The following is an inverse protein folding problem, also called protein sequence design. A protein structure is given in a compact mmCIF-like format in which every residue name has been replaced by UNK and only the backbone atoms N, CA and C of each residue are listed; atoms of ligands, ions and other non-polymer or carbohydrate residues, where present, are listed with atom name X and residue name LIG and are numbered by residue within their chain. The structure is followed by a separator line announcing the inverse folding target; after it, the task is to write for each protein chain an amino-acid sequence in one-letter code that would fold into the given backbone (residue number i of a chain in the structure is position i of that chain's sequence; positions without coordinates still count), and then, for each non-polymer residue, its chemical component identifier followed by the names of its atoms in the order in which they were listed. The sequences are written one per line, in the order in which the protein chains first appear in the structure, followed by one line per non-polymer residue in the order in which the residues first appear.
data_IF_728142616559
#
_entry.id   IF_728142616559
#
_cell.length_a   1.000
_cell.length_b   1.000
_cell.length_c   1.000
_cell.angle_alpha   90.00
_cell.angle_beta   90.00
_cell.angle_gamma   90.00
#
_symmetry.space_group_name_H-M   'P 1'
#
loop_
_entity.id
_entity.type
_entity.pdbx_description
1 polymer ?
#
# COMPACT_ATOMS: atom_id res chain seq x y z
N UNK A 1 73.00 -1.05 33.03
CA UNK A 1 72.48 -0.77 32.05
C UNK A 1 71.07 -0.15 31.98
N UNK A 2 70.73 1.21 31.84
CA UNK A 2 69.77 1.78 32.40
C UNK A 2 68.97 2.12 31.18
N UNK A 3 67.84 1.79 31.24
CA UNK A 3 66.15 2.04 30.55
C UNK A 3 65.53 3.40 31.23
N UNK A 4 65.68 4.49 30.17
CA UNK A 4 64.61 5.72 30.81
C UNK A 4 63.14 5.41 30.36
N UNK A 5 62.13 5.70 31.22
CA UNK A 5 60.87 5.96 30.91
C UNK A 5 60.56 7.10 30.75
N UNK A 6 60.13 7.90 29.32
CA UNK A 6 59.59 8.98 29.28
C UNK A 6 58.17 8.83 29.04
N UNK A 7 57.28 9.53 30.27
CA UNK A 7 56.07 9.84 30.41
C UNK A 7 55.55 11.17 29.73
N UNK A 8 54.75 10.51 28.83
CA UNK A 8 54.21 11.91 27.88
C UNK A 8 52.54 12.36 28.22
N UNK A 9 53.30 13.21 28.96
CA UNK A 9 51.32 13.80 29.94
C UNK A 9 49.90 14.44 28.35
N UNK A 10 49.28 13.89 28.29
CA UNK A 10 48.38 14.28 27.51
C UNK A 10 47.69 15.40 28.69
N UNK A 11 47.05 16.65 27.90
CA UNK A 11 46.10 17.66 28.62
C UNK A 11 45.08 17.66 27.63
N UNK A 12 43.93 17.12 28.21
CA UNK A 12 42.65 17.16 28.19
C UNK A 12 41.77 18.53 28.26
N UNK A 13 41.99 19.08 27.16
CA UNK A 13 40.79 20.21 26.73
C UNK A 13 39.38 20.06 27.21
N UNK A 14 38.70 19.73 28.22
CA UNK A 14 36.97 19.88 28.12
C UNK A 14 36.39 20.60 27.32
N UNK A 15 35.83 20.24 25.91
CA UNK A 15 34.89 21.56 25.79
C UNK A 15 33.15 20.70 26.25
N UNK A 16 32.51 21.62 27.60
CA UNK A 16 31.21 21.21 27.67
C UNK A 16 30.26 22.02 26.52
N UNK A 17 29.60 20.99 25.46
CA UNK A 17 28.32 21.35 24.65
C UNK A 17 27.51 21.31 25.27
N UNK A 18 26.39 22.10 25.79
CA UNK A 18 25.50 22.11 26.54
C UNK A 18 24.36 21.74 25.12
N UNK A 19 24.17 20.04 25.10
CA UNK A 19 22.85 19.78 24.64
C UNK A 19 21.36 20.19 25.54
N UNK A 20 20.63 20.75 24.43
CA UNK A 20 19.45 21.23 24.84
C UNK A 20 18.57 19.91 24.52
N UNK A 21 18.08 20.01 25.52
CA UNK A 21 16.96 18.41 25.66
C UNK A 21 15.86 19.20 25.25
N UNK A 22 15.11 18.56 23.87
CA UNK A 22 14.03 19.13 22.77
C UNK A 22 13.01 17.81 23.28
N UNK A 23 12.08 17.69 24.02
CA UNK A 23 10.87 16.79 24.33
C UNK A 23 10.45 16.60 23.51
N UNK A 24 10.32 14.91 23.23
CA UNK A 24 9.78 14.19 22.44
C UNK A 24 8.61 14.30 21.61
N UNK A 25 7.87 15.21 22.69
CA UNK A 25 6.06 15.28 22.24
C UNK A 25 6.21 16.22 21.30
N UNK A 26 7.36 17.43 20.81
CA UNK A 26 6.77 18.08 19.50
C UNK A 26 7.49 17.27 18.54
N UNK A 27 8.08 16.56 18.44
CA UNK A 27 8.11 15.70 16.91
C UNK A 27 7.08 15.30 16.72
N UNK A 28 6.25 14.26 17.25
CA UNK A 28 5.25 13.72 17.24
C UNK A 28 4.04 14.31 16.91
N UNK A 29 4.30 15.19 16.81
CA UNK A 29 2.93 16.75 16.67
C UNK A 29 3.21 16.87 15.06
N UNK A 30 4.71 17.13 15.03
CA UNK A 30 4.96 17.53 13.56
C UNK A 30 4.64 16.92 12.15
N UNK A 31 4.89 15.41 12.53
CA UNK A 31 4.61 14.16 12.06
C UNK A 31 3.26 13.80 11.64
N UNK A 32 2.32 13.90 12.76
CA UNK A 32 1.09 14.13 12.42
C UNK A 32 0.53 15.27 11.83
N UNK A 33 0.85 16.64 11.52
CA UNK A 33 0.69 16.93 11.20
C UNK A 33 1.16 17.09 9.47
N UNK A 34 2.15 16.14 8.68
CA UNK A 34 2.63 16.23 7.89
C UNK A 34 1.90 15.26 7.04
N UNK A 35 1.45 14.23 8.21
CA UNK A 35 0.68 12.97 7.53
C UNK A 35 -0.72 13.53 6.94
N UNK A 36 -0.90 14.67 8.13
CA UNK A 36 -2.90 14.95 8.19
C UNK A 36 -2.32 16.05 6.99
N UNK A 37 -1.74 16.50 6.36
CA UNK A 37 -1.99 17.66 5.32
C UNK A 37 -1.43 16.83 4.00
N UNK A 38 -0.79 16.01 3.85
CA UNK A 38 -0.65 14.90 2.74
C UNK A 38 -1.68 14.32 2.65
N UNK A 39 -2.22 13.86 3.79
CA UNK A 39 -4.28 12.75 3.65
C UNK A 39 -5.34 14.11 2.74
N UNK A 40 -4.93 15.28 3.37
CA UNK A 40 -5.99 16.22 3.03
C UNK A 40 -5.19 16.84 1.45
N UNK A 41 -4.42 16.75 1.10
CA UNK A 41 -3.83 17.48 -0.36
C UNK A 41 -4.48 16.35 -1.82
N UNK A 42 -4.44 14.80 -0.82
CA UNK A 42 -4.63 13.39 -1.82
C UNK A 42 -6.50 13.39 -1.74
N UNK A 43 -7.04 14.08 -0.89
CA UNK A 43 -8.58 14.43 -0.62
C UNK A 43 -9.33 15.67 -0.64
N UNK A 44 -8.25 16.65 -1.43
CA UNK A 44 -9.12 17.64 -1.44
C UNK A 44 -9.53 18.15 -2.87
N UNK A 45 -10.28 18.47 -3.34
CA UNK A 45 -11.89 19.57 -3.71
C UNK A 45 -11.56 19.61 -4.97
N UNK A 46 -10.20 19.92 -5.67
CA UNK A 46 -10.32 20.02 -7.19
C UNK A 46 -10.64 19.21 -8.21
N UNK A 47 -10.73 17.62 -8.10
CA UNK A 47 -10.82 16.85 -8.66
C UNK A 47 -12.73 16.59 -8.74
N UNK A 48 -13.00 16.56 -7.27
CA UNK A 48 -15.01 17.02 -7.45
C UNK A 48 -15.94 18.14 -8.48
N UNK A 49 -14.79 19.56 -8.19
CA UNK A 49 -15.73 20.61 -8.64
C UNK A 49 -15.74 20.50 -10.31
N UNK A 50 -14.91 19.79 -11.06
CA UNK A 50 -14.94 19.30 -12.18
C UNK A 50 -15.42 17.80 -12.61
N UNK A 51 -15.60 17.20 -12.05
CA UNK A 51 -16.21 16.37 -12.25
C UNK A 51 -17.57 16.25 -12.36
N UNK A 52 -18.34 17.27 -11.27
CA UNK A 52 -19.95 17.19 -11.04
C UNK A 52 -20.37 17.82 -12.17
N UNK A 53 -19.41 19.05 -12.50
CA UNK A 53 -19.92 20.14 -13.54
C UNK A 53 -20.23 19.57 -15.29
N UNK A 54 -19.31 18.80 -14.75
CA UNK A 54 -19.18 17.95 -16.27
C UNK A 54 -19.89 16.66 -16.48
N UNK A 55 -20.99 16.26 -15.74
CA UNK A 55 -21.59 15.00 -15.71
C UNK A 55 -23.17 15.90 -15.45
N UNK A 56 -23.35 16.90 -14.77
CA UNK A 56 -24.79 17.58 -14.85
C UNK A 56 -24.76 17.96 -16.61
N UNK A 57 -23.60 18.19 -16.79
CA UNK A 57 -23.99 19.32 -18.88
C UNK A 57 -24.86 17.97 -19.37
N UNK A 58 -24.23 16.73 -19.06
CA UNK A 58 -23.85 15.86 -20.01
C UNK A 58 -25.51 14.80 -20.23
N UNK A 59 -25.93 15.11 -18.96
CA UNK A 59 -27.42 14.35 -18.34
C UNK A 59 -28.74 15.02 -19.02
N UNK A 60 -28.38 16.32 -18.84
CA UNK A 60 -29.37 17.50 -19.48
C UNK A 60 -29.98 17.66 -20.70
N UNK A 61 -28.50 17.05 -21.20
CA UNK A 61 -28.51 17.17 -22.69
C UNK A 61 -29.33 15.76 -23.48
N UNK A 62 -29.47 14.67 -22.90
CA UNK A 62 -29.71 13.12 -23.13
C UNK A 62 -31.53 13.51 -23.07
N UNK A 63 -31.87 13.98 -22.17
CA UNK A 63 -33.13 14.26 -21.56
C UNK A 63 -34.08 14.66 -22.52
N UNK A 64 -33.59 15.92 -23.27
CA UNK A 64 -34.41 16.75 -24.49
C UNK A 64 -34.47 16.07 -25.85
N UNK A 65 -34.18 14.74 -26.16
CA UNK A 65 -34.43 13.73 -27.35
C UNK A 65 -34.93 12.75 -27.34
N UNK A 66 -36.27 12.46 -26.58
CA UNK A 66 -37.03 11.31 -27.01
C UNK A 66 -38.32 11.88 -26.68
N UNK A 67 -39.34 12.06 -28.03
CA UNK A 67 -40.66 11.90 -27.65
C UNK A 67 -40.84 11.25 -29.42
N UNK A 68 -41.79 10.04 -28.77
CA UNK A 68 -41.99 9.03 -30.26
C UNK A 68 -43.40 9.08 -31.29
N UNK A 69 -43.38 9.33 -32.13
CA UNK A 69 -44.06 9.58 -33.51
C UNK A 69 -44.25 8.48 -34.18
N UNK A 70 -45.72 7.36 -34.10
CA UNK A 70 -45.55 6.18 -35.31
C UNK A 70 -45.88 6.71 -36.56
N UNK A 71 -45.34 5.57 -37.41
CA UNK A 71 -46.15 5.58 -38.46
C UNK A 71 -45.53 4.34 -39.40
N UNK A 72 -46.13 3.01 -39.91
CA UNK A 72 -46.02 1.97 -41.01
C UNK A 72 -46.23 2.35 -42.09
N UNK A 73 -46.33 2.19 -43.17
CA UNK A 73 -45.65 0.57 -43.72
C UNK A 73 -44.99 0.36 -44.82
N UNK A 74 -44.80 -0.37 -45.07
CA UNK A 74 -44.57 -1.19 -46.86
C UNK A 74 -43.56 -0.85 -47.80
N UNK A 75 -42.92 -1.83 -48.21
CA UNK A 75 -42.88 -1.80 -49.72
C UNK A 75 -41.11 -2.50 -49.83
N UNK A 76 -40.95 -2.92 -50.62
CA UNK A 76 -40.35 -4.10 -51.10
C UNK A 76 -39.13 -3.28 -52.12
N UNK A 77 -37.69 -3.46 -51.89
CA UNK A 77 -37.16 -3.79 -53.23
C UNK A 77 -35.30 -4.17 -52.94
N UNK A 78 -35.25 -5.14 -53.59
CA UNK A 78 -33.87 -5.52 -53.66
C UNK A 78 -33.09 -5.06 -54.46
N UNK A 79 -31.79 -4.29 -53.81
CA UNK A 79 -30.56 -4.27 -54.65
C UNK A 79 -28.95 -4.51 -53.95
N UNK A 80 -28.37 -5.22 -54.28
CA UNK A 80 -26.84 -5.07 -53.86
C UNK A 80 -26.53 -4.08 -53.96
N UNK A 81 -25.53 -4.24 -52.75
CA UNK A 81 -24.53 -3.04 -52.78
C UNK A 81 -23.44 -3.70 -51.76
N UNK A 82 -22.18 -3.42 -51.95
CA UNK A 82 -20.68 -3.92 -51.34
C UNK A 82 -20.78 -3.19 -50.24
N UNK A 83 -20.28 -4.12 -49.18
CA UNK A 83 -19.96 -4.13 -47.34
C UNK A 83 -18.37 -3.30 -47.62
N UNK A 84 -18.81 -1.93 -47.50
CA UNK A 84 -17.75 -1.20 -46.86
C UNK A 84 -18.19 -1.07 -45.27
N UNK A 85 -16.42 -1.85 -44.86
CA UNK A 85 -16.41 -2.15 -43.66
C UNK A 85 -16.13 -0.54 -42.94
N UNK A 86 -17.11 0.11 -42.14
CA UNK A 86 -17.21 1.48 -41.28
C UNK A 86 -16.71 1.10 -39.80
N UNK A 87 -15.51 0.59 -39.95
CA UNK A 87 -15.10 0.55 -38.48
C UNK A 87 -15.56 1.73 -37.38
N UNK A 88 -16.33 1.69 -36.66
CA UNK A 88 -17.11 2.61 -35.52
C UNK A 88 -15.98 2.27 -34.74
N UNK A 89 -15.14 3.36 -34.03
CA UNK A 89 -14.41 3.23 -32.96
C UNK A 89 -15.06 2.50 -31.73
N UNK A 90 -14.74 1.72 -31.14
CA UNK A 90 -14.94 0.79 -29.95
C UNK A 90 -15.20 1.89 -28.84
N UNK A 91 -16.08 2.25 -28.59
CA UNK A 91 -16.28 3.19 -27.16
C UNK A 91 -15.99 2.82 -26.07
N UNK A 92 -14.71 2.97 -25.76
CA UNK A 92 -14.24 2.46 -24.73
C UNK A 92 -14.70 3.25 -23.29
N UNK A 93 -15.53 2.37 -22.53
CA UNK A 93 -16.45 2.94 -21.47
C UNK A 93 -15.53 2.96 -20.56
N UNK A 94 -15.08 4.46 -20.09
CA UNK A 94 -14.12 4.04 -18.91
C UNK A 94 -15.32 4.47 -17.59
N UNK A 95 -14.93 3.30 -16.94
CA UNK A 95 -15.10 2.95 -15.69
C UNK A 95 -14.67 3.72 -14.30
N UNK A 96 -15.24 4.33 -14.17
CA UNK A 96 -14.49 5.46 -12.61
C UNK A 96 -14.80 4.67 -11.35
N UNK A 97 -13.56 4.60 -10.55
CA UNK A 97 -13.89 3.99 -9.40
C UNK A 97 -13.81 4.80 -8.25
N UNK A 98 -14.75 4.99 -7.42
CA UNK A 98 -14.38 6.54 -6.66
C UNK A 98 -13.25 5.52 -5.16
N UNK A 99 -12.12 6.97 -4.93
CA UNK A 99 -11.51 6.77 -3.58
C UNK A 99 -12.08 6.57 -2.51
N UNK A 100 -12.72 5.92 -1.93
CA UNK A 100 -13.74 5.74 -0.79
C UNK A 100 -12.80 5.36 0.49
N UNK A 101 -11.83 5.00 0.50
CA UNK A 101 -10.86 4.57 1.35
C UNK A 101 -11.00 6.19 2.67
N UNK A 102 -11.52 5.27 3.83
CA UNK A 102 -10.88 6.38 5.17
C UNK A 102 -10.06 5.57 6.46
N UNK A 103 -9.07 5.91 6.97
CA UNK A 103 -8.12 5.64 7.74
C UNK A 103 -8.98 5.29 9.19
N UNK A 104 -8.82 4.14 9.74
CA UNK A 104 -9.08 4.33 11.33
C UNK A 104 -8.59 4.90 11.90
N UNK A 105 -9.69 5.66 13.46
CA UNK A 105 -9.77 6.46 14.10
C UNK A 105 -8.80 5.81 15.30
N UNK A 106 -8.20 5.52 15.28
CA UNK A 106 -7.34 5.11 16.77
C UNK A 106 -6.44 4.02 16.10
N UNK A 107 -4.84 4.88 15.94
CA UNK A 107 -3.42 4.34 15.58
C UNK A 107 -2.97 3.68 16.55
N UNK A 108 -2.97 2.22 16.15
CA UNK A 108 -1.83 1.45 16.99
C UNK A 108 -0.31 1.72 16.86
N UNK A 109 -0.05 1.86 15.49
CA UNK A 109 1.31 1.52 15.24
C UNK A 109 1.56 2.52 14.04
N UNK A 110 2.89 3.12 14.14
CA UNK A 110 3.27 4.43 13.25
C UNK A 110 4.94 3.82 13.00
N UNK A 111 5.78 3.58 11.92
CA UNK A 111 7.17 3.97 11.93
C UNK A 111 7.26 4.52 10.35
N UNK A 112 7.86 5.49 10.44
CA UNK A 112 9.12 6.10 9.38
C UNK A 112 10.05 5.88 9.30
N UNK A 113 10.42 5.39 9.65
CA UNK A 113 12.08 4.60 10.23
C UNK A 113 13.05 5.82 10.32
N UNK A 114 12.61 7.58 10.51
CA UNK A 114 13.30 8.29 10.87
C UNK A 114 14.06 8.31 12.01
N UNK A 115 14.13 7.70 12.90
CA UNK A 115 14.93 7.28 14.60
C UNK A 115 15.57 6.05 14.60
N UNK A 116 15.39 5.25 13.24
CA UNK A 116 16.77 4.14 12.67
C UNK A 116 18.01 4.36 12.52
N UNK A 117 18.70 3.47 12.48
CA UNK A 117 20.47 3.49 11.95
C UNK A 117 20.07 3.30 10.55
N UNK A 118 21.04 3.65 9.64
CA UNK A 118 20.55 3.41 8.16
C UNK A 118 21.90 2.29 8.14
N UNK A 119 21.84 1.44 6.99
CA UNK A 119 22.16 -0.02 7.04
C UNK A 119 21.81 -0.99 7.91
N UNK A 120 20.62 -0.82 8.34
CA UNK A 120 20.29 -1.66 9.62
C UNK A 120 18.74 -2.68 9.51
N UNK A 121 18.76 -3.37 10.35
CA UNK A 121 17.21 -3.86 10.14
C UNK A 121 16.29 -3.03 11.22
N UNK A 122 15.34 -2.45 10.63
CA UNK A 122 14.56 -1.30 11.93
C UNK A 122 14.80 -2.21 13.05
N UNK A 123 14.91 -1.66 14.20
CA UNK A 123 14.41 -1.78 15.94
C UNK A 123 13.53 -2.88 16.24
N UNK A 124 13.64 -4.09 16.88
CA UNK A 124 12.02 -5.04 17.30
C UNK A 124 11.97 -5.90 15.61
N UNK A 125 11.97 -5.41 15.00
CA UNK A 125 11.68 -5.74 13.62
C UNK A 125 12.66 -7.46 13.74
N UNK A 126 12.09 -8.55 12.71
CA UNK A 126 13.20 -9.73 12.54
C UNK A 126 12.70 -10.00 11.15
N UNK A 127 14.02 -10.76 10.47
CA UNK A 127 13.72 -10.86 8.81
C UNK A 127 15.16 -12.55 9.05
N UNK A 128 14.66 -13.29 8.49
CA UNK A 128 15.77 -13.96 7.71
C UNK A 128 16.80 -14.00 6.63
N UNK A 129 16.88 -12.42 6.34
CA UNK A 129 17.96 -12.41 5.32
C UNK A 129 18.46 -10.85 5.38
N UNK A 130 18.96 -9.87 4.53
CA UNK A 130 19.50 -8.80 5.00
C UNK A 130 19.10 -7.47 4.22
N UNK A 131 17.76 -7.75 4.51
CA UNK A 131 17.19 -6.08 4.14
C UNK A 131 17.41 -5.11 5.45
N UNK A 132 17.79 -4.28 4.39
CA UNK A 132 18.62 -2.92 5.85
C UNK A 132 17.47 -1.47 5.22
N UNK A 133 17.80 -0.52 6.11
CA UNK A 133 17.30 1.05 5.83
C UNK A 133 18.42 1.49 5.26
N UNK A 134 17.92 2.24 4.15
CA UNK A 134 18.46 2.99 3.13
C UNK A 134 17.66 4.57 3.08
N UNK A 135 18.93 5.55 2.44
CA UNK A 135 18.29 6.59 1.50
C UNK A 135 18.33 6.43 0.04
N UNK A 136 17.07 7.13 -0.08
CA UNK A 136 16.77 6.78 -1.52
C UNK A 136 16.86 8.23 -1.98
N UNK A 137 17.84 8.52 -3.02
CA UNK A 137 18.59 9.97 -3.63
C UNK A 137 17.37 10.38 -4.36
N UNK A 138 16.84 11.55 -3.85
CA UNK A 138 15.66 12.83 -4.30
C UNK A 138 14.71 12.30 -3.43
N UNK A 139 14.46 11.41 -2.71
CA UNK A 139 13.47 10.76 -1.81
C UNK A 139 13.78 11.29 -0.31
N UNK A 140 12.57 11.68 -0.18
CA UNK A 140 12.61 11.76 1.67
C UNK A 140 12.62 10.77 2.67
N UNK A 141 13.25 10.83 3.35
CA UNK A 141 13.00 9.68 4.78
C UNK A 141 13.79 8.65 4.79
N UNK A 142 13.68 7.59 4.98
CA UNK A 142 14.54 6.26 5.03
C UNK A 142 13.44 5.17 4.94
N UNK A 143 14.30 4.59 4.03
CA UNK A 143 13.21 3.23 3.09
C UNK A 143 13.98 2.01 3.39
N UNK A 144 12.99 0.95 3.82
CA UNK A 144 13.47 -0.22 4.35
C UNK A 144 13.66 -1.56 2.76
N UNK A 145 14.74 -1.30 2.50
CA UNK A 145 14.92 -2.11 1.55
C UNK A 145 15.03 -3.66 1.57
N UNK A 146 14.38 -4.26 0.65
CA UNK A 146 14.07 -5.53 0.64
C UNK A 146 15.14 -6.78 -0.26
N UNK A 147 15.90 -7.54 1.03
CA UNK A 147 16.74 -8.25 0.03
C UNK A 147 16.05 -9.88 -0.64
N UNK A 148 16.78 -9.83 -1.93
CA UNK A 148 15.61 -11.30 -2.51
C UNK A 148 15.89 -12.30 -1.02
N UNK A 149 15.09 -13.18 -1.37
CA UNK A 149 14.28 -14.68 -0.33
C UNK A 149 14.58 -14.20 0.97
N UNK A 150 13.94 -12.80 1.46
CA UNK A 150 13.56 -12.19 2.19
C UNK A 150 12.36 -12.50 3.21
N UNK A 151 11.61 -12.56 4.22
CA UNK A 151 10.85 -12.16 4.94
C UNK A 151 10.95 -11.24 5.80
N UNK A 152 10.11 -9.88 6.24
CA UNK A 152 10.85 -9.12 7.42
C UNK A 152 9.15 -8.93 8.39
N UNK A 153 9.34 -8.56 9.17
CA UNK A 153 7.78 -9.38 10.02
C UNK A 153 8.09 -7.65 11.12
N UNK A 154 6.98 -6.91 11.24
CA UNK A 154 7.09 -5.52 12.04
C UNK A 154 7.30 -5.96 13.49
N UNK A 155 7.71 -4.64 14.19
CA UNK A 155 7.71 -5.12 15.47
C UNK A 155 5.99 -5.03 16.00
N UNK A 156 5.05 -5.13 15.12
CA UNK A 156 4.08 -4.63 15.91
C UNK A 156 3.55 -5.53 16.45
N UNK A 157 2.85 -5.21 18.00
CA UNK A 157 2.15 -6.94 18.66
C UNK A 157 0.83 -6.56 18.87
N UNK A 158 0.58 -5.42 18.58
CA UNK A 158 -1.36 -5.03 18.96
C UNK A 158 -2.41 -5.76 18.16
N UNK A 159 -2.81 -5.99 19.07
CA UNK A 159 -3.98 -6.42 17.92
C UNK A 159 -5.15 -5.59 17.08
N UNK A 160 -5.41 -5.82 15.64
CA UNK A 160 -5.67 -4.77 15.11
C UNK A 160 -7.47 -4.95 15.27
N UNK A 161 -7.78 -5.90 15.60
CA UNK A 161 -9.63 -5.75 15.48
C UNK A 161 -9.53 -6.16 14.57
N UNK A 162 -11.92 -6.57 14.75
CA UNK A 162 -12.14 -6.75 13.43
C UNK A 162 -11.98 -5.69 11.81
N UNK A 163 -12.20 -4.47 12.56
CA UNK A 163 -12.30 -3.01 11.92
C UNK A 163 -10.82 -3.08 11.71
N UNK A 164 -10.38 -2.39 10.82
CA UNK A 164 -8.39 -2.08 10.84
C UNK A 164 -8.21 -1.72 9.34
N UNK A 165 -7.17 -0.31 9.22
CA UNK A 165 -6.68 0.11 8.46
C UNK A 165 -5.03 -0.43 8.41
N UNK A 166 -4.49 -0.30 7.66
CA UNK A 166 -3.35 -0.70 7.20
C UNK A 166 -2.50 0.28 5.86
N UNK A 167 -1.65 1.12 5.92
CA UNK A 167 -1.41 2.49 4.66
C UNK A 167 -0.18 2.01 5.26
N UNK A 168 1.09 2.12 3.95
CA UNK A 168 2.52 2.32 3.62
C UNK A 168 2.46 2.90 2.29
N UNK A 169 3.76 3.58 2.24
CA UNK A 169 4.56 3.81 0.64
C UNK A 169 5.16 2.62 0.32
N UNK A 170 5.21 2.09 -1.06
CA UNK A 170 5.77 1.38 -1.49
C UNK A 170 6.49 2.08 -2.77
N UNK A 171 7.89 1.75 -3.12
CA UNK A 171 8.67 2.07 -4.19
C UNK A 171 9.28 0.77 -4.76
N UNK A 172 9.16 0.85 -6.04
CA UNK A 172 9.68 -0.60 -7.20
C UNK A 172 10.37 0.31 -8.24
N UNK A 173 11.58 -0.25 -7.87
CA UNK A 173 12.96 -0.20 -9.14
C UNK A 173 13.13 -1.50 -9.91
N UNK A 174 12.61 -1.43 -11.21
CA UNK A 174 13.33 -2.90 -11.88
C UNK A 174 13.53 -2.53 -13.15
N UNK A 175 14.48 -3.21 -13.29
CA UNK A 175 15.49 -3.16 -14.93
C UNK A 175 14.82 -4.35 -15.60
N UNK A 176 13.76 -4.33 -16.44
CA UNK A 176 13.14 -5.25 -16.84
C UNK A 176 13.93 -6.21 -18.18
N UNK A 177 14.85 -7.19 -18.04
CA UNK A 177 15.89 -7.80 -18.61
C UNK A 177 15.22 -8.70 -19.64
N UNK A 178 13.97 -8.90 -19.41
CA UNK A 178 13.29 -10.16 -19.85
C UNK A 178 13.15 -11.41 -19.13
N UNK A 179 13.29 -11.76 -18.02
CA UNK A 179 13.27 -12.38 -17.25
C UNK A 179 12.19 -12.26 -16.32
N UNK A 180 11.76 -13.01 -15.44
CA UNK A 180 10.74 -12.75 -14.23
C UNK A 180 11.49 -12.20 -12.99
N UNK A 181 10.61 -11.00 -12.72
CA UNK A 181 10.84 -10.07 -11.38
C UNK A 181 11.18 -11.40 -10.41
N UNK A 182 11.45 -10.56 -8.97
CA UNK A 182 10.79 -12.25 -7.99
C UNK A 182 9.45 -11.13 -7.67
N UNK A 183 8.67 -12.41 -7.34
CA UNK A 183 6.99 -11.43 -6.70
C UNK A 183 7.55 -10.96 -5.29
N UNK A 184 6.44 -9.75 -4.98
CA UNK A 184 6.98 -8.88 -4.11
C UNK A 184 5.17 -9.71 -3.14
N UNK A 185 5.26 -9.79 -1.87
CA UNK A 185 4.39 -9.96 -1.02
C UNK A 185 4.29 -9.00 0.36
N UNK A 186 2.99 -8.29 0.26
CA UNK A 186 2.85 -8.00 1.96
C UNK A 186 1.37 -8.17 2.53
N UNK A 187 1.62 -8.43 3.50
CA UNK A 187 0.58 -8.90 4.41
C UNK A 187 0.20 -8.88 5.63
N UNK A 188 -0.56 -9.82 6.61
CA UNK A 188 -1.27 -9.16 7.79
C UNK A 188 -1.19 -10.87 8.32
N UNK A 189 -0.65 -11.03 9.37
CA UNK A 189 -0.63 -12.08 9.87
C UNK A 189 -0.97 -12.33 11.58
N UNK A 190 -1.86 -13.22 11.89
CA UNK A 190 -1.97 -13.76 13.52
C UNK A 190 -0.68 -14.63 13.95
N UNK A 191 -0.13 -14.44 14.95
CA UNK A 191 0.98 -14.80 15.40
C UNK A 191 0.59 -16.11 16.45
N UNK A 192 -0.53 -15.88 16.90
CA UNK A 192 -1.75 -16.62 17.75
C UNK A 192 -0.66 -17.19 19.01
N UNK A 193 -0.60 -18.19 19.11
CA UNK A 193 0.58 -18.75 20.11
C UNK A 193 2.11 -18.67 19.90
N UNK A 194 2.50 -18.60 18.48
CA UNK A 194 3.45 -18.33 18.40
C UNK A 194 4.30 -16.75 18.66
N UNK A 195 5.40 -17.38 19.21
CA UNK A 195 6.36 -15.90 19.52
C UNK A 195 6.71 -14.91 18.29
N UNK A 196 6.19 -13.86 18.59
CA UNK A 196 6.18 -12.70 17.21
C UNK A 196 7.78 -12.34 17.03
N UNK A 197 8.58 -12.47 18.05
CA UNK A 197 10.10 -12.40 17.94
C UNK A 197 10.94 -13.91 17.21
N UNK A 198 10.23 -14.95 17.20
CA UNK A 198 10.53 -16.36 16.92
C UNK A 198 11.33 -16.45 15.14
N UNK A 199 11.64 -17.43 14.96
CA UNK A 199 11.66 -17.45 12.99
C UNK A 199 11.25 -18.13 12.66
N UNK A 200 9.85 -19.08 13.63
CA UNK A 200 8.94 -20.05 12.77
C UNK A 200 7.99 -18.76 12.28
N UNK A 201 7.78 -17.82 12.02
CA UNK A 201 6.99 -16.79 11.02
C UNK A 201 8.07 -16.73 9.87
N UNK A 202 8.85 -16.40 9.78
CA UNK A 202 10.15 -16.04 8.82
C UNK A 202 10.35 -17.31 7.58
N UNK A 203 10.06 -18.40 8.01
CA UNK A 203 9.48 -19.56 7.08
C UNK A 203 8.31 -19.74 6.46
N UNK A 204 7.42 -19.59 7.07
CA UNK A 204 5.84 -19.76 6.58
C UNK A 204 5.14 -18.35 7.43
N UNK A 205 5.18 -17.29 6.78
CA UNK A 205 4.17 -15.91 7.20
C UNK A 205 2.57 -16.79 7.08
N UNK A 206 2.17 -17.37 7.25
CA UNK A 206 0.90 -17.78 7.30
C UNK A 206 0.41 -17.59 9.12
N UNK A 207 1.24 -18.41 9.80
CA UNK A 207 0.63 -17.92 11.28
C UNK A 207 -0.91 -18.89 11.54
N UNK A 208 -1.72 -18.17 12.80
CA UNK A 208 -3.15 -19.18 12.64
C UNK A 208 -3.65 -18.69 11.18
N UNK A 209 -3.81 -17.38 11.35
CA UNK A 209 -4.67 -16.63 10.42
C UNK A 209 -3.52 -15.30 9.71
N UNK A 210 -3.29 -15.56 8.43
CA UNK A 210 -3.12 -14.21 7.59
C UNK A 210 -4.06 -13.90 6.33
N UNK A 211 -3.60 -12.85 5.99
CA UNK A 211 -3.94 -12.35 4.76
C UNK A 211 -2.63 -11.54 4.10
N UNK A 212 -2.81 -11.97 2.22
CA UNK A 212 -1.10 -11.18 1.61
C UNK A 212 -1.70 -11.02 0.54
N UNK A 213 -1.34 -10.06 -0.54
CA UNK A 213 -1.27 -9.47 -1.64
C UNK A 213 0.01 -10.02 -2.16
N UNK A 214 -0.12 -10.39 -3.07
CA UNK A 214 0.97 -10.73 -3.99
C UNK A 214 1.39 -10.21 -5.35
N UNK A 215 2.23 -9.37 -5.80
CA UNK A 215 2.47 -8.63 -6.85
C UNK A 215 3.54 -9.34 -7.81
N UNK A 216 3.23 -9.81 -8.72
CA UNK A 216 4.51 -10.44 -9.40
C UNK A 216 4.84 -9.58 -10.85
N UNK A 217 5.74 -8.77 -10.94
CA UNK A 217 5.89 -7.49 -11.33
C UNK A 217 5.93 -8.49 -13.26
N UNK A 218 5.33 -7.19 -14.35
CA UNK A 218 6.02 -7.71 -15.82
C UNK A 218 5.96 -6.08 -16.30
N UNK A 219 6.61 -6.34 -17.36
CA UNK A 219 7.63 -5.07 -17.98
C UNK A 219 6.20 -3.81 -18.40
N UNK A 220 4.98 -4.84 -18.81
CA UNK A 220 3.69 -4.11 -19.31
C UNK A 220 2.79 -4.15 -18.07
N UNK A 221 3.06 -4.65 -17.06
CA UNK A 221 2.61 -4.37 -15.51
C UNK A 221 2.55 -4.96 -14.61
N UNK A 222 1.72 -6.31 -13.98
CA UNK A 222 1.61 -6.85 -13.40
C UNK A 222 0.76 -7.92 -13.07
N UNK A 223 0.68 -9.56 -12.49
CA UNK A 223 -0.05 -10.01 -11.89
C UNK A 223 -0.19 -9.94 -10.42
N UNK A 224 -1.90 -9.46 -9.75
CA UNK A 224 -1.67 -9.41 -8.92
C UNK A 224 -2.51 -10.86 -8.58
N UNK A 225 -2.67 -10.88 -6.87
CA UNK A 225 -3.35 -12.55 -6.26
C UNK A 225 -3.56 -11.80 -4.88
N UNK A 226 -5.01 -12.15 -4.47
CA UNK A 226 -4.98 -12.04 -2.56
C UNK A 226 -4.90 -13.25 -2.55
N UNK A 227 -4.59 -13.69 -1.26
CA UNK A 227 -4.98 -15.48 -0.66
C UNK A 227 -4.97 -15.00 0.69
N UNK A 228 -5.68 -15.14 1.33
CA UNK A 228 -5.62 -15.51 2.85
C UNK A 228 -5.92 -17.10 3.22
N UNK A 229 -5.31 -17.10 4.37
CA UNK A 229 -5.10 -19.02 5.42
C UNK A 229 -5.78 -18.88 6.69
N UNK A 230 -6.30 -19.70 6.88
CA UNK A 230 -6.97 -19.71 8.70
C UNK A 230 -6.29 -21.31 9.02
N UNK A 231 -5.06 -21.80 9.75
CA UNK A 231 -4.63 -22.66 10.32
C UNK A 231 -3.93 -23.55 9.05
N UNK A 232 -3.32 -22.52 8.31
CA UNK A 232 -2.08 -23.26 6.99
C UNK A 232 -2.98 -23.57 6.19
N UNK A 233 -4.04 -23.62 6.59
CA UNK A 233 -5.41 -24.02 5.16
C UNK A 233 -5.69 -22.46 4.35
N UNK A 234 -5.59 -23.09 3.05
CA UNK A 234 -5.93 -21.32 2.42
C UNK A 234 -7.55 -21.65 2.56
N UNK A 235 -7.91 -20.34 3.09
CA UNK A 235 -9.40 -19.93 3.32
C UNK A 235 -9.96 -19.25 1.83
N UNK A 236 -9.37 -18.42 1.31
CA UNK A 236 -9.69 -17.48 0.03
C UNK A 236 -8.19 -17.32 -0.98
N UNK A 237 -8.72 -17.32 -2.03
CA UNK A 237 -8.03 -17.14 -3.24
C UNK A 237 -8.43 -16.38 -4.19
N UNK A 238 -7.68 -15.33 -4.83
CA UNK A 238 -8.62 -14.54 -6.24
C UNK A 238 -7.66 -15.56 -7.25
N UNK A 239 -8.50 -15.47 -8.46
CA UNK A 239 -7.90 -15.60 -9.81
C UNK A 239 -6.68 -14.73 -9.61
N UNK A 240 -5.13 -14.82 -10.73
CA UNK A 240 -4.68 -13.85 -10.79
C UNK A 240 -5.16 -13.14 -11.84
N UNK A 241 -4.77 -11.38 -11.55
CA UNK A 241 -5.69 -10.21 -12.14
C UNK A 241 -4.10 -10.12 -12.55
N UNK A 242 -4.31 -9.56 -14.22
CA UNK A 242 -3.00 -8.84 -15.13
C UNK A 242 -3.78 -7.79 -14.57
N UNK A 243 -3.03 -6.53 -14.18
CA UNK A 243 -3.48 -5.19 -14.12
C UNK A 243 -2.09 -4.36 -14.93
N UNK A 244 -2.63 -3.76 -16.04
CA UNK A 244 -2.18 -2.71 -16.53
C UNK A 244 -1.88 -1.33 -15.53
N UNK A 245 -2.73 -1.12 -14.98
CA UNK A 245 -2.28 0.27 -13.67
C UNK A 245 -0.69 0.12 -13.36
N UNK A 246 -0.64 -1.35 -12.84
CA UNK A 246 0.47 -1.80 -12.10
C UNK A 246 1.98 -0.89 -12.66
N UNK A 247 1.93 -0.90 -14.08
CA UNK A 247 2.76 -0.11 -14.78
C UNK A 247 3.56 1.23 -14.48
N UNK A 248 2.10 1.55 -14.35
CA UNK A 248 2.41 3.28 -13.67
C UNK A 248 3.43 3.20 -11.70
N UNK A 249 3.17 1.93 -11.20
CA UNK A 249 4.01 2.20 -10.22
C UNK A 249 5.81 1.77 -10.29
N UNK A 250 5.81 1.60 -10.96
CA UNK A 250 7.83 1.47 -11.47
C UNK A 250 8.19 2.76 -11.30
N UNK A 251 9.22 2.97 -10.42
CA UNK A 251 9.78 4.44 -10.52
C UNK A 251 9.27 5.33 -9.68
N UNK A 252 8.04 4.98 -8.84
CA UNK A 252 7.13 6.12 -8.30
C UNK A 252 7.16 5.53 -6.84
N UNK A 253 6.58 6.48 -5.63
CA UNK A 253 6.31 5.85 -4.48
C UNK A 253 4.64 5.59 -5.27
N UNK A 254 4.49 4.73 -4.33
CA UNK A 254 2.67 3.67 -4.62
C UNK A 254 2.31 3.87 -3.06
N UNK A 255 1.38 4.69 -2.66
CA UNK A 255 0.63 4.76 -1.76
C UNK A 255 -0.17 3.12 -1.37
N UNK A 256 -0.22 2.33 -0.66
CA UNK A 256 -0.94 1.13 -0.63
C UNK A 256 -1.99 1.66 0.97
N UNK A 257 -3.10 1.18 0.61
CA UNK A 257 -4.28 1.69 1.36
C UNK A 257 -4.87 -0.07 1.75
N UNK A 258 -4.68 -0.49 2.89
CA UNK A 258 -5.51 -1.66 3.26
C UNK A 258 -6.94 -1.30 4.16
N UNK A 259 -8.17 -1.67 4.22
CA UNK A 259 -9.34 -1.97 5.00
C UNK A 259 -10.13 -2.91 5.26
N UNK A 260 -9.48 -3.84 5.85
CA UNK A 260 -10.43 -4.91 7.05
C UNK A 260 -11.84 -4.58 7.50
N UNK A 261 -12.92 -4.94 7.24
CA UNK A 261 -13.99 -5.15 7.96
C UNK A 261 -14.99 -5.72 8.28
N UNK A 262 -14.92 -6.51 9.41
CA UNK A 262 -14.89 -8.54 9.65
C UNK A 262 -14.33 -9.28 8.48
N UNK A 263 -15.27 -9.61 7.88
CA UNK A 263 -14.74 -10.91 6.29
C UNK A 263 -14.02 -10.11 5.29
N UNK A 264 -14.40 -8.85 5.08
CA UNK A 264 -14.46 -7.71 4.11
C UNK A 264 -13.45 -7.36 3.62
N UNK A 265 -12.79 -7.03 3.01
CA UNK A 265 -11.20 -7.09 2.66
C UNK A 265 -11.28 -5.84 1.08
N UNK A 266 -10.82 -4.85 1.44
CA UNK A 266 -10.46 -3.51 0.06
C UNK A 266 -8.75 -3.49 0.50
N UNK A 267 -8.45 -3.13 -0.65
CA UNK A 267 -7.35 -2.75 -0.98
C UNK A 267 -6.91 -1.81 -1.97
N UNK A 268 -6.59 -0.68 -1.95
CA UNK A 268 -6.30 0.53 -2.93
C UNK A 268 -4.59 0.69 -3.01
N UNK A 269 -4.18 0.65 -4.63
CA UNK A 269 -2.70 1.23 -4.82
C UNK A 269 -3.26 2.21 -5.70
N UNK A 270 -2.40 3.33 -4.94
CA UNK A 270 -2.28 4.72 -5.61
C UNK A 270 -3.99 5.12 -5.65
N UNK A 271 -4.52 5.04 -4.88
CA UNK A 271 -5.96 5.24 -5.09
C UNK A 271 -6.69 4.40 -6.04
N UNK A 272 -6.45 3.72 -6.42
CA UNK A 272 -6.91 2.45 -7.86
C UNK A 272 -7.14 1.55 -6.29
N UNK A 273 -8.55 1.27 -6.66
CA UNK A 273 -9.71 0.03 -6.18
C UNK A 273 -8.90 -1.11 -6.63
N UNK A 274 -8.24 -2.00 -6.00
CA UNK A 274 -7.36 -3.20 -6.74
C UNK A 274 -8.61 -4.26 -6.32
N UNK A 275 -8.67 -4.98 -5.25
CA UNK A 275 -10.14 -5.54 -4.62
C UNK A 275 -10.76 -4.49 -3.51
N UNK A 276 -12.11 -5.25 -3.80
CA UNK A 276 -13.32 -5.35 -2.65
C UNK A 276 -14.05 -6.62 -2.73
N UNK A 277 -13.22 -7.83 -1.89
CA UNK A 277 -13.54 -8.54 -1.18
C UNK A 277 -14.69 -8.78 -0.39
N UNK A 278 -16.16 -9.37 -0.57
CA UNK A 278 -16.90 -9.50 1.41
C UNK A 278 -16.34 -10.19 2.13
N UNK A 279 -15.60 -11.33 1.31
CA UNK A 279 -15.49 -12.60 2.43
C UNK A 279 -13.77 -13.11 2.16
N UNK A 280 -13.04 -12.39 2.21
CA UNK A 280 -11.39 -12.58 2.26
C UNK A 280 -10.99 -12.91 3.81
N UNK A 281 -11.40 -12.65 4.44
CA UNK A 281 -10.76 -12.64 6.22
C UNK A 281 -11.60 -13.32 6.88
N UNK A 282 -10.91 -14.23 7.22
CA UNK A 282 -11.53 -15.45 7.98
C UNK A 282 -11.71 -14.50 9.66
N UNK A 283 -13.18 -14.78 10.00
CA UNK A 283 -13.59 -14.15 10.91
C UNK A 283 -13.13 -14.15 12.42
N UNK A 284 -12.53 -15.57 12.88
CA UNK A 284 -11.50 -15.99 13.85
C UNK A 284 -9.78 -15.72 14.03
N UNK A 285 -10.00 -15.12 15.20
CA UNK A 285 -8.15 -14.88 15.45
C UNK A 285 -8.60 -13.22 14.88
N UNK A 286 -6.95 -12.79 15.33
CA UNK A 286 -7.32 -11.00 14.92
C UNK A 286 -5.75 -10.91 14.54
N UNK A 287 -5.56 -10.17 13.14
CA UNK A 287 -4.07 -9.45 12.81
C UNK A 287 -3.15 -8.89 13.97
N UNK A 288 -2.01 -8.94 14.08
CA UNK A 288 -1.13 -8.55 14.74
C UNK A 288 -0.02 -7.58 14.30
N UNK A 289 0.59 -8.58 13.23
CA UNK A 289 1.77 -8.53 12.83
C UNK A 289 1.77 -8.03 11.07
N UNK A 290 2.35 -7.14 10.59
CA UNK A 290 2.60 -7.25 9.00
C UNK A 290 4.35 -7.57 8.89
N UNK A 291 3.83 -8.28 7.60
CA UNK A 291 5.24 -8.37 7.33
C UNK A 291 5.26 -8.39 5.56
N UNK A 292 6.67 -8.16 4.67
CA UNK A 292 6.87 -7.70 3.63
C UNK A 292 7.61 -8.81 3.14
N UNK A 293 7.72 -9.68 1.76
CA UNK A 293 8.65 -10.67 1.36
C UNK A 293 8.34 -10.38 0.24
N UNK A 294 10.09 -10.75 -0.05
CA UNK A 294 10.31 -10.48 -1.28
C UNK A 294 11.08 -12.08 -1.89
N UNK A 295 10.57 -12.35 -3.03
CA UNK A 295 10.92 -14.03 -3.26
C UNK A 295 12.20 -13.81 -4.47
N UNK A 296 12.68 -14.98 -4.62
CA UNK A 296 14.32 -15.33 -5.22
C UNK A 296 13.82 -15.15 -6.84
N UNK A 297 14.84 -14.30 -7.45
CA UNK A 297 14.79 -14.23 -8.99
C UNK A 297 16.46 -14.57 -9.54
N UNK A 298 16.73 -14.37 -10.33
CA UNK A 298 17.73 -14.57 -11.38
C UNK A 298 18.47 -12.92 -11.52
N UNK A 299 17.51 -11.80 -10.88
CA UNK A 299 17.85 -11.04 -11.27
C UNK A 299 19.57 -10.20 -10.14
N UNK A 300 19.95 -9.54 -10.57
CA UNK A 300 21.41 -8.74 -9.35
C UNK A 300 20.28 -7.71 -8.60
N UNK A 301 21.41 -7.64 -7.51
CA UNK A 301 20.77 -6.68 -6.02
C UNK A 301 20.65 -5.26 -6.90
N UNK A 302 21.64 -4.87 -7.84
CA UNK A 302 21.73 -3.39 -8.64
C UNK A 302 20.66 -3.60 -9.74
N UNK A 303 19.68 -4.33 -10.04
CA UNK A 303 18.82 -4.17 -11.20
C UNK A 303 17.10 -4.14 -10.68
N UNK A 304 17.35 -4.47 -9.88
CA UNK A 304 15.84 -4.63 -8.37
C UNK A 304 15.96 -3.77 -7.22
N UNK A 305 15.45 -3.02 -7.03
CA UNK A 305 14.87 -2.53 -5.49
C UNK A 305 13.25 -2.43 -5.00
N UNK A 306 13.01 -2.82 -4.42
CA UNK A 306 11.66 -2.91 -3.49
C UNK A 306 11.76 -2.41 -1.99
N UNK A 307 11.44 -1.37 -1.48
CA UNK A 307 11.58 -0.42 -0.85
C UNK A 307 10.05 -0.26 -0.14
N UNK A 308 9.99 0.01 0.87
CA UNK A 308 8.77 0.27 2.04
C UNK A 308 9.20 1.24 3.30
N UNK A 309 7.94 2.25 3.15
CA UNK A 309 8.04 3.57 4.08
C UNK A 309 6.68 3.79 4.51
N UNK A 310 6.69 4.63 5.55
CA UNK A 310 5.17 5.65 6.10
C UNK A 310 4.67 4.26 6.60
N UNK A 311 4.70 3.56 7.23
CA UNK A 311 3.79 1.86 7.69
C UNK A 311 2.78 3.15 8.82
N UNK A 312 2.06 2.91 8.97
CA UNK A 312 0.73 3.31 9.91
C UNK A 312 -0.32 2.06 9.92
N UNK A 313 -0.57 1.19 10.90
CA UNK A 313 -1.55 0.36 11.67
C UNK A 313 -2.59 0.93 12.56
N UNK A 314 -3.96 1.28 12.42
CA UNK A 314 -4.85 1.75 13.21
C UNK A 314 -6.23 0.55 13.04
N UNK A 315 -6.85 0.89 14.18
CA UNK A 315 -7.89 -0.16 14.24
C UNK A 315 -9.48 0.90 14.52
N UNK A 316 -10.32 0.09 14.00
CA UNK A 316 -11.87 0.83 13.94
C UNK A 316 -12.09 1.25 12.81
N UNK A 317 -13.29 1.94 12.63
CA UNK A 317 -13.20 2.72 11.27
C UNK A 317 -14.41 3.82 11.85
N UNK A 318 -14.19 5.09 11.56
CA UNK A 318 -14.21 6.80 11.78
C UNK A 318 -16.48 5.94 11.58
N UNK A 319 -16.88 6.33 12.39
CA UNK A 319 -18.40 6.43 12.30
C UNK A 319 -19.03 7.72 11.79
N UNK A 320 -19.00 7.64 10.10
CA UNK A 320 -18.89 8.40 9.05
C UNK A 320 -20.48 9.21 9.18
N UNK A 321 -21.42 8.59 10.23
CA UNK A 321 -22.78 8.82 10.54
C UNK A 321 -22.99 10.09 11.80
N UNK A 322 -21.75 9.65 12.76
CA UNK A 322 -21.64 10.22 14.16
C UNK A 322 -21.35 11.89 13.46
N UNK A 323 -19.94 11.68 12.76
CA UNK A 323 -19.61 12.67 12.15
C UNK A 323 -20.65 14.14 11.53
N UNK A 324 -21.18 13.15 10.69
CA UNK A 324 -21.91 13.80 9.88
C UNK A 324 -23.37 14.70 10.99
N UNK A 325 -23.74 13.96 11.89
CA UNK A 325 -24.32 14.64 12.96
C UNK A 325 -24.20 15.58 13.64
N UNK A 326 -22.53 15.18 14.09
CA UNK A 326 -22.07 16.41 14.98
C UNK A 326 -21.59 17.61 14.18
N UNK A 327 -20.89 17.55 12.93
CA UNK A 327 -20.31 18.55 11.93
C UNK A 327 -21.77 19.54 11.11
N UNK A 328 -22.80 18.92 10.91
CA UNK A 328 -23.78 19.29 10.32
C UNK A 328 -23.44 19.65 8.87
N UNK A 329 -22.52 19.44 8.40
CA UNK A 329 -22.36 19.87 6.63
C UNK A 329 -21.88 18.68 6.16
N UNK A 330 -22.94 18.28 5.16
CA UNK A 330 -22.65 17.90 3.61
C UNK A 330 -21.54 18.85 2.95
N UNK A 331 -20.22 18.12 3.01
CA UNK A 331 -19.67 18.99 1.77
C UNK A 331 -18.96 17.97 0.50
#
# INVERSE_FOLDING_TARGET
MTWLRLTKKFVYFGIIASMALTSPASQAQSILKKIKDRAAQTATGKILDKTDKAVSKGINKTLETANPEQDNPTGENSKDQTLEDSGQPAHSVKAFSKFDFVAGDSILYVNDFSNEAIGELPTGWNSNGSSVLVKLDGMEGQWLRMAQRTVCLSDNRKLLGQDFTVEFDMFLQIDFKGWLPPSIRFGLLSTGKADPSGNTLLSDPKGDKSLCMEISPLSTGANVVLESYKNHTRYFNSPPQNSNLAKKWYGKVVHVSIQGQKERLRIWMDGDKMYDVPKAIPLEGMFNQLYFQLSSSSYQDDQIGVYFTNIKLAKGMPDLRHKLMEEGKFS
#
